data_IF_619495505482
#
_entry.id   IF_619495505482
#
_cell.length_a   1.000
_cell.length_b   1.000
_cell.length_c   1.000
_cell.angle_alpha   90.00
_cell.angle_beta   90.00
_cell.angle_gamma   90.00
#
_symmetry.space_group_name_H-M   'P 1'
#
loop_
_entity.id
_entity.type
_entity.pdbx_description
1 polymer ?
#
# COMPACT_ATOMS: atom_id res chain seq x y z
N UNK A 1 16.72 -33.58 -52.80
CA UNK A 1 16.11 -32.44 -52.03
C UNK A 1 15.37 -32.57 -51.07
N UNK A 2 14.02 -33.49 -50.95
CA UNK A 2 13.16 -33.78 -49.90
C UNK A 2 13.58 -34.59 -48.80
N UNK A 3 14.76 -35.19 -49.02
CA UNK A 3 15.24 -35.83 -47.47
C UNK A 3 15.98 -35.17 -46.78
N UNK A 4 16.66 -34.27 -46.66
CA UNK A 4 17.63 -33.88 -46.10
C UNK A 4 16.86 -32.31 -45.24
N UNK A 5 15.54 -31.69 -45.89
CA UNK A 5 14.80 -30.93 -44.95
C UNK A 5 13.56 -32.08 -44.15
N UNK A 6 13.96 -32.92 -44.17
CA UNK A 6 12.99 -34.16 -43.40
C UNK A 6 13.90 -34.03 -42.13
N UNK A 7 15.27 -34.54 -42.54
CA UNK A 7 15.99 -34.98 -41.28
C UNK A 7 16.34 -33.75 -40.52
N UNK A 8 16.32 -32.47 -41.06
CA UNK A 8 16.21 -31.54 -40.26
C UNK A 8 15.86 -31.29 -39.20
N UNK A 9 14.05 -31.05 -39.58
CA UNK A 9 12.85 -30.69 -38.95
C UNK A 9 12.88 -31.82 -37.54
N UNK A 10 13.13 -32.88 -38.24
CA UNK A 10 12.90 -34.39 -37.25
C UNK A 10 13.56 -34.17 -36.19
N UNK A 11 15.29 -33.37 -36.29
CA UNK A 11 16.12 -33.37 -35.25
C UNK A 11 15.98 -32.32 -34.44
N UNK A 12 15.42 -30.93 -34.84
CA UNK A 12 14.87 -30.13 -34.32
C UNK A 12 13.75 -30.12 -33.68
N UNK A 13 12.97 -31.17 -33.78
CA UNK A 13 11.60 -31.46 -32.87
C UNK A 13 12.24 -32.00 -31.58
N UNK A 14 12.97 -33.13 -32.17
CA UNK A 14 13.23 -34.37 -30.76
C UNK A 14 14.04 -33.15 -29.43
N UNK A 15 14.55 -32.17 -30.10
CA UNK A 15 14.90 -30.79 -29.00
C UNK A 15 14.74 -30.33 -28.35
N UNK A 16 13.32 -29.79 -29.30
CA UNK A 16 12.65 -29.36 -28.58
C UNK A 16 11.66 -30.13 -27.50
N UNK A 17 11.18 -30.94 -27.98
CA UNK A 17 10.77 -32.31 -26.95
C UNK A 17 11.07 -32.46 -25.84
N UNK A 18 12.69 -32.70 -26.09
CA UNK A 18 13.72 -32.96 -24.81
C UNK A 18 13.84 -31.79 -24.00
N UNK A 19 13.91 -30.72 -24.67
CA UNK A 19 13.92 -29.10 -23.47
C UNK A 19 12.19 -28.97 -22.69
N UNK A 20 11.70 -29.53 -22.88
CA UNK A 20 10.06 -29.67 -22.25
C UNK A 20 10.32 -30.20 -21.28
N UNK A 21 10.68 -31.74 -21.37
CA UNK A 21 10.45 -32.92 -20.39
C UNK A 21 11.77 -32.58 -19.55
N UNK A 22 12.92 -32.19 -19.47
CA UNK A 22 14.03 -31.79 -18.49
C UNK A 22 13.85 -31.00 -17.34
N UNK A 23 12.97 -29.92 -17.49
CA UNK A 23 12.94 -29.53 -16.45
C UNK A 23 11.82 -29.66 -15.33
N UNK A 24 10.98 -30.93 -15.76
CA UNK A 24 10.02 -31.81 -14.85
C UNK A 24 10.83 -32.60 -13.69
N UNK A 25 11.73 -32.80 -13.63
CA UNK A 25 13.03 -34.35 -13.23
C UNK A 25 13.50 -33.49 -12.26
N UNK A 26 14.25 -32.42 -11.93
CA UNK A 26 15.22 -31.53 -11.21
C UNK A 26 14.86 -30.69 -10.10
N UNK A 27 13.53 -30.73 -10.07
CA UNK A 27 12.18 -30.26 -8.78
C UNK A 27 12.32 -31.22 -7.56
N UNK A 28 13.52 -31.43 -7.05
CA UNK A 28 13.48 -32.28 -5.76
C UNK A 28 12.55 -31.39 -4.55
N UNK A 29 11.38 -31.65 -4.16
CA UNK A 29 11.39 -31.07 -2.91
C UNK A 29 12.16 -31.08 -1.71
N UNK A 30 13.17 -29.91 -1.93
CA UNK A 30 13.67 -29.69 -0.57
C UNK A 30 12.77 -28.58 -0.06
N UNK A 31 11.75 -28.43 1.09
CA UNK A 31 11.09 -27.41 1.47
C UNK A 31 12.28 -26.93 2.69
N UNK A 32 13.67 -26.23 2.27
CA UNK A 32 14.44 -25.67 3.14
C UNK A 32 13.66 -24.44 3.15
N UNK A 33 12.97 -23.59 4.85
CA UNK A 33 12.90 -23.06 4.65
C UNK A 33 14.14 -21.72 4.39
N UNK A 34 14.04 -21.48 3.14
CA UNK A 34 15.01 -20.15 2.77
C UNK A 34 15.19 -18.79 3.95
N UNK A 35 15.62 -18.96 5.21
CA UNK A 35 15.41 -17.89 6.17
C UNK A 35 16.62 -16.91 5.36
N UNK A 36 16.25 -15.54 5.41
CA UNK A 36 16.94 -14.59 4.66
C UNK A 36 17.94 -13.97 5.74
N UNK A 37 19.02 -14.06 5.42
CA UNK A 37 19.44 -12.91 6.68
C UNK A 37 19.65 -11.64 6.31
N UNK A 38 19.63 -11.14 7.63
CA UNK A 38 18.76 -9.78 6.96
C UNK A 38 19.98 -8.56 8.29
N UNK A 39 20.51 -8.04 7.96
CA UNK A 39 21.44 -6.56 9.29
C UNK A 39 20.15 -5.50 8.83
N UNK A 40 20.68 -5.10 10.17
CA UNK A 40 19.79 -3.87 10.65
C UNK A 40 21.03 -2.75 11.58
N UNK A 41 20.44 -1.37 11.40
CA UNK A 41 21.59 -0.93 11.99
C UNK A 41 21.18 0.99 11.66
N UNK A 42 21.71 1.31 12.26
CA UNK A 42 21.26 2.84 12.44
C UNK A 42 22.41 3.32 11.18
N UNK A 43 21.70 4.45 10.52
CA UNK A 43 22.77 4.88 9.20
C UNK A 43 22.50 6.30 9.18
N UNK A 44 22.87 7.18 8.71
CA UNK A 44 23.25 8.48 8.18
C UNK A 44 22.85 9.35 9.57
N UNK A 45 24.09 9.51 9.94
CA UNK A 45 24.41 9.97 11.53
C UNK A 45 23.25 9.82 12.47
N UNK A 46 22.45 8.69 12.38
CA UNK A 46 22.04 8.03 13.66
C UNK A 46 19.83 8.61 13.08
N UNK A 47 20.03 9.09 11.85
CA UNK A 47 18.57 9.58 11.77
C UNK A 47 17.92 8.44 10.85
N UNK A 48 18.19 7.70 10.47
CA UNK A 48 17.57 6.51 9.60
C UNK A 48 18.12 5.08 10.56
N UNK A 49 16.65 4.23 10.11
CA UNK A 49 17.19 2.42 10.56
C UNK A 49 17.19 2.20 8.92
N UNK A 50 17.57 1.25 8.87
CA UNK A 50 18.03 0.26 7.69
C UNK A 50 17.92 -1.02 8.20
N UNK A 51 17.40 -1.86 7.03
CA UNK A 51 16.96 -3.28 7.50
C UNK A 51 17.48 -3.55 6.03
N UNK A 52 18.14 -4.44 5.86
CA UNK A 52 18.97 -4.87 4.50
C UNK A 52 19.43 -6.48 4.67
N UNK A 53 18.68 -7.04 3.28
CA UNK A 53 18.85 -8.34 3.01
C UNK A 53 19.51 -8.62 1.97
N UNK A 54 19.88 -9.72 1.08
CA UNK A 54 20.06 -9.97 -0.37
C UNK A 54 18.97 -9.93 -1.25
N UNK A 55 17.29 -9.79 -0.86
CA UNK A 55 16.57 -9.62 -1.65
C UNK A 55 15.79 -7.63 -1.73
N UNK A 56 15.82 -7.27 -0.19
CA UNK A 56 15.45 -6.00 -0.54
C UNK A 56 15.74 -5.02 0.75
N UNK A 57 16.02 -3.95 0.60
CA UNK A 57 16.76 -2.75 1.06
C UNK A 57 15.36 -1.99 1.71
N UNK A 58 14.99 -1.53 3.19
CA UNK A 58 14.18 -0.94 3.97
C UNK A 58 14.68 0.33 4.71
N UNK A 59 14.53 1.30 4.32
CA UNK A 59 14.77 3.10 5.38
C UNK A 59 13.50 3.13 6.15
N UNK A 60 13.41 3.67 7.53
CA UNK A 60 12.87 4.35 8.24
C UNK A 60 13.01 5.21 9.21
N UNK A 61 12.51 6.59 9.17
CA UNK A 61 13.46 7.52 10.08
C UNK A 61 13.31 6.85 11.82
N UNK A 62 14.69 7.03 12.16
CA UNK A 62 14.59 6.91 13.84
C UNK A 62 14.12 7.60 14.48
N UNK A 63 13.59 9.01 13.92
CA UNK A 63 12.87 10.05 14.83
C UNK A 63 11.57 10.41 13.94
N UNK A 64 10.71 10.91 14.60
CA UNK A 64 9.48 11.75 13.85
C UNK A 64 8.44 10.34 12.79
N UNK A 65 7.89 11.26 12.16
CA UNK A 65 6.34 10.51 11.58
C UNK A 65 6.84 9.17 10.71
N UNK A 66 5.85 8.07 10.60
CA UNK A 66 6.05 6.84 10.12
C UNK A 66 6.16 7.13 8.54
N UNK A 67 7.15 6.90 8.04
CA UNK A 67 7.71 6.45 6.31
C UNK A 67 8.27 5.65 6.26
N UNK A 68 8.28 5.02 5.40
CA UNK A 68 8.86 3.81 4.61
C UNK A 68 9.51 3.76 3.16
N UNK A 69 10.74 3.37 3.32
CA UNK A 69 11.23 3.89 1.93
C UNK A 69 11.67 2.45 1.76
N UNK A 70 11.56 1.56 0.21
CA UNK A 70 12.20 0.45 0.09
C UNK A 70 12.49 0.58 -1.51
N UNK A 71 13.01 -0.72 -1.61
CA UNK A 71 13.21 -0.97 -3.20
C UNK A 71 14.49 -2.52 -3.03
N UNK A 72 14.18 -3.02 -4.32
CA UNK A 72 14.47 -4.12 -4.62
C UNK A 72 16.16 -4.39 -4.81
N UNK A 73 17.01 -4.65 -4.03
CA UNK A 73 19.06 -4.73 -4.02
C UNK A 73 19.13 -4.37 -5.22
N UNK A 74 18.71 -5.15 -6.20
CA UNK A 74 19.08 -4.91 -7.80
C UNK A 74 19.04 -4.14 -8.99
N UNK A 75 17.86 -3.12 -8.26
CA UNK A 75 17.20 -1.92 -8.85
C UNK A 75 17.28 -0.99 -7.54
N UNK A 76 18.12 -0.22 -8.03
CA UNK A 76 17.99 1.19 -7.14
C UNK A 76 17.59 2.64 -7.80
N UNK A 77 16.97 2.00 -8.84
CA UNK A 77 16.92 3.30 -9.67
C UNK A 77 15.28 3.94 -9.79
N UNK A 78 14.81 2.71 -8.58
CA UNK A 78 13.11 3.01 -8.15
C UNK A 78 13.15 3.16 -7.09
N UNK A 79 13.51 3.87 -5.77
CA UNK A 79 13.22 3.94 -4.45
C UNK A 79 11.52 4.05 -4.01
N UNK A 80 10.73 3.02 -3.85
CA UNK A 80 9.44 2.86 -3.60
C UNK A 80 9.13 3.70 -1.95
N UNK A 81 8.24 4.91 -1.73
CA UNK A 81 8.00 5.30 -0.38
C UNK A 81 6.05 4.65 -0.25
N UNK A 82 6.35 4.80 1.17
CA UNK A 82 4.91 4.73 1.65
C UNK A 82 4.99 5.88 2.67
N UNK A 83 4.24 6.85 2.81
CA UNK A 83 3.95 7.68 4.06
C UNK A 83 2.90 7.88 4.12
N UNK A 84 3.14 7.98 5.61
CA UNK A 84 2.07 8.01 6.55
C UNK A 84 1.63 9.54 6.75
N UNK A 85 0.41 9.55 5.98
CA UNK A 85 -0.20 11.04 5.90
C UNK A 85 -1.15 11.37 7.11
N UNK A 86 -1.81 10.83 7.77
CA UNK A 86 -2.79 10.83 8.86
C UNK A 86 -4.02 9.98 8.75
N UNK A 87 -5.13 9.99 9.83
CA UNK A 87 -6.30 9.28 10.09
C UNK A 87 -7.05 10.84 9.44
N UNK A 88 -8.50 10.66 8.77
CA UNK A 88 -9.55 11.71 8.39
C UNK A 88 -10.82 10.95 8.66
N UNK A 89 -11.50 11.15 9.89
CA UNK A 89 -12.39 11.22 9.88
C UNK A 89 -13.77 11.58 8.96
N UNK A 90 -14.41 10.87 8.81
CA UNK A 90 -15.63 10.78 7.19
C UNK A 90 -17.21 10.52 7.51
N UNK A 91 -17.98 11.04 7.31
CA UNK A 91 -19.49 10.81 7.73
C UNK A 91 -20.22 10.95 6.28
N UNK A 92 -20.44 10.03 5.32
CA UNK A 92 -21.47 9.87 4.43
C UNK A 92 -22.55 9.40 4.41
N UNK A 93 -23.22 9.66 3.67
CA UNK A 93 -24.58 9.55 3.20
C UNK A 93 -25.16 8.20 2.36
N UNK A 94 -24.31 8.26 1.09
CA UNK A 94 -24.71 7.59 0.33
C UNK A 94 -23.35 6.71 -0.58
N UNK A 95 -22.05 6.71 0.13
CA UNK A 95 -21.25 5.87 -0.18
C UNK A 95 -20.56 5.57 1.04
N UNK A 96 -20.15 3.62 0.33
CA UNK A 96 -19.35 3.17 1.32
C UNK A 96 -17.86 3.66 1.55
N UNK A 97 -17.20 4.32 0.69
CA UNK A 97 -15.98 4.40 1.35
C UNK A 97 -15.48 6.24 1.35
N UNK A 98 -14.59 6.59 1.52
CA UNK A 98 -13.97 8.28 1.60
C UNK A 98 -13.85 8.90 0.91
N UNK A 99 -14.97 9.80 1.10
CA UNK A 99 -14.75 11.41 -0.05
C UNK A 99 -14.58 12.01 0.88
N UNK A 100 -13.47 13.23 0.25
CA UNK A 100 -13.24 13.97 0.36
C UNK A 100 -14.18 15.32 0.92
N UNK A 101 -15.28 15.33 0.00
CA UNK A 101 -16.93 15.88 -0.15
C UNK A 101 -17.26 15.57 1.68
N UNK A 102 -17.04 14.70 2.20
CA UNK A 102 -17.52 14.25 3.16
C UNK A 102 -17.19 14.12 4.58
N UNK A 103 -15.57 14.76 4.59
CA UNK A 103 -14.65 14.81 5.85
C UNK A 103 -15.79 15.35 7.56
N UNK A 104 -15.26 14.81 8.62
CA UNK A 104 -16.59 15.06 9.43
C UNK A 104 -16.05 16.28 10.24
N UNK A 105 -15.75 17.73 9.39
CA UNK A 105 -15.90 18.64 10.23
C UNK A 105 -16.86 19.57 10.11
N UNK A 106 -17.51 20.38 11.29
CA UNK A 106 -18.52 21.01 11.87
C UNK A 106 -19.03 21.63 10.28
N UNK A 107 -18.38 22.72 9.39
CA UNK A 107 -18.89 22.91 8.21
C UNK A 107 -19.11 21.98 7.24
N UNK A 108 -18.92 20.96 6.63
CA UNK A 108 -19.04 20.02 5.66
C UNK A 108 -19.99 19.20 6.37
N UNK A 109 -20.56 18.73 7.67
CA UNK A 109 -21.58 17.99 8.06
C UNK A 109 -22.66 19.20 8.13
N UNK A 110 -22.96 19.97 8.84
CA UNK A 110 -23.88 20.77 8.54
C UNK A 110 -24.40 20.74 6.90
N UNK A 111 -23.21 21.21 6.01
CA UNK A 111 -23.98 21.69 4.44
C UNK A 111 -24.50 20.18 4.18
N UNK A 112 -23.95 19.12 4.37
CA UNK A 112 -24.41 17.17 4.05
C UNK A 112 -25.78 17.35 4.70
N UNK A 113 -25.63 17.49 5.39
CA UNK A 113 -27.25 17.39 6.37
C UNK A 113 -28.43 18.34 6.31
N UNK A 114 -28.08 19.48 6.06
CA UNK A 114 -28.97 20.44 4.93
C UNK A 114 -29.56 20.22 3.73
N UNK A 115 -28.39 19.88 3.03
CA UNK A 115 -28.60 19.41 1.95
C UNK A 115 -29.76 18.00 1.34
N UNK A 116 -29.11 17.15 2.66
CA UNK A 116 -30.31 15.81 2.66
C UNK A 116 -31.77 15.78 3.19
N UNK A 117 -31.63 16.57 4.45
CA UNK A 117 -32.82 16.63 5.30
C UNK A 117 -33.51 18.04 5.14
N UNK A 118 -32.92 19.29 4.81
CA UNK A 118 -33.58 20.17 4.78
C UNK A 118 -33.75 20.97 3.27
N UNK A 119 -33.41 20.49 2.48
CA UNK A 119 -33.39 20.71 1.21
C UNK A 119 -34.72 20.96 0.71
N UNK A 120 -35.77 19.77 1.15
CA UNK A 120 -37.07 19.22 0.78
C UNK A 120 -37.97 18.32 1.21
N UNK A 121 -39.17 18.86 1.26
CA UNK A 121 -39.74 18.02 2.36
C UNK A 121 -41.09 19.14 3.71
N UNK A 122 -41.61 17.91 4.41
CA UNK A 122 -42.83 18.52 5.29
C UNK A 122 -41.89 19.11 5.61
N UNK A 123 -41.07 18.96 6.79
CA UNK A 123 -40.88 19.37 8.03
C UNK A 123 -39.25 20.52 7.90
N UNK A 124 -38.67 20.48 6.24
CA UNK A 124 -37.46 21.14 5.85
C UNK A 124 -37.21 22.44 6.91
N UNK A 125 -38.27 23.32 7.67
CA UNK A 125 -37.83 25.02 8.02
C UNK A 125 -37.34 24.34 9.42
N UNK A 126 -38.07 23.24 10.51
CA UNK A 126 -37.88 23.23 11.40
C UNK A 126 -36.73 22.21 11.33
N UNK A 127 -36.24 21.37 10.38
CA UNK A 127 -35.03 20.27 10.53
C UNK A 127 -33.67 21.69 10.22
N UNK A 128 -34.17 22.48 9.59
CA UNK A 128 -32.94 23.36 8.89
C UNK A 128 -32.90 24.32 9.93
N UNK A 129 -33.91 24.90 10.83
CA UNK A 129 -33.29 25.78 12.58
C UNK A 129 -32.59 24.49 13.64
N UNK A 130 -33.20 23.68 13.71
CA UNK A 130 -32.53 22.58 14.39
C UNK A 130 -30.74 22.13 14.29
N UNK A 131 -30.74 21.87 12.78
CA UNK A 131 -28.79 22.25 12.38
C UNK A 131 -28.58 23.23 12.76
N UNK A 132 -28.66 24.34 12.70
CA UNK A 132 -28.81 25.91 12.68
C UNK A 132 -28.36 26.06 14.55
N UNK A 133 -28.94 25.45 15.12
CA UNK A 133 -29.13 25.64 16.51
C UNK A 133 -27.71 24.77 16.66
N UNK A 134 -27.81 23.40 16.53
CA UNK A 134 -26.53 23.06 16.74
C UNK A 134 -24.99 22.89 16.10
N UNK A 135 -25.95 23.45 15.22
CA UNK A 135 -24.19 23.60 14.24
C UNK A 135 -22.98 24.91 15.19
N UNK A 136 -23.43 25.74 16.49
CA UNK A 136 -22.85 26.25 17.20
C UNK A 136 -21.98 25.36 18.43
N UNK A 137 -22.62 24.18 18.53
CA UNK A 137 -22.25 23.44 19.25
C UNK A 137 -20.70 22.97 18.82
N UNK A 138 -21.23 22.39 17.40
CA UNK A 138 -20.53 21.16 16.74
C UNK A 138 -19.27 22.75 16.19
N UNK A 139 -19.27 23.63 16.02
CA UNK A 139 -18.19 24.64 16.22
C UNK A 139 -16.84 24.07 17.29
N UNK A 140 -17.52 24.63 18.53
CA UNK A 140 -16.77 24.49 19.50
C UNK A 140 -16.54 23.18 20.06
N UNK A 141 -17.21 22.24 19.82
CA UNK A 141 -17.34 20.53 19.91
C UNK A 141 -16.36 19.88 19.05
N UNK A 142 -16.06 20.22 18.00
CA UNK A 142 -15.55 19.02 16.95
C UNK A 142 -13.91 19.61 16.72
N UNK A 143 -13.49 18.33 16.58
CA UNK A 143 -11.90 18.40 16.39
C UNK A 143 -12.09 18.73 14.74
N UNK A 144 -10.91 18.54 14.12
CA UNK A 144 -11.07 18.97 12.93
C UNK A 144 -10.66 17.36 12.62
N UNK A 145 -11.00 17.00 10.96
CA UNK A 145 -11.67 16.10 10.44
C UNK A 145 -10.20 15.14 9.88
N UNK A 146 -9.50 15.76 9.81
CA UNK A 146 -7.80 15.52 9.70
C UNK A 146 -6.97 16.06 10.68
N UNK A 147 -6.41 14.54 11.41
CA UNK A 147 -5.02 14.17 12.29
C UNK A 147 -4.00 13.97 11.53
N UNK A 148 -3.10 15.32 10.57
CA UNK A 148 -1.53 15.14 9.77
C UNK A 148 -0.75 14.53 10.91
N UNK A 149 -0.16 13.48 10.84
CA UNK A 149 0.90 13.00 11.28
C UNK A 149 1.82 14.07 11.43
N UNK A 150 2.25 14.76 10.77
CA UNK A 150 3.75 15.64 10.29
C UNK A 150 3.24 16.70 11.41
N UNK A 151 1.96 16.79 12.21
CA UNK A 151 2.23 18.01 13.44
C UNK A 151 1.75 17.01 14.80
N UNK A 152 2.08 15.72 14.24
CA UNK A 152 2.34 14.64 15.82
C UNK A 152 3.80 14.58 15.96
N UNK A 153 4.51 13.76 17.47
CA UNK A 153 5.30 13.56 17.94
C UNK A 153 5.29 12.13 17.79
N UNK A 154 6.38 11.42 17.80
CA UNK A 154 6.04 9.65 17.46
C UNK A 154 7.35 9.00 18.33
N UNK A 155 7.04 8.65 18.59
CA UNK A 155 8.03 7.76 19.54
C UNK A 155 8.32 6.12 18.89
N UNK A 156 9.83 6.04 18.61
CA UNK A 156 10.01 4.56 17.85
C UNK A 156 10.65 3.67 19.09
N UNK A 157 9.99 2.32 19.20
CA UNK A 157 10.27 1.42 19.79
C UNK A 157 11.15 0.53 19.17
N UNK A 158 12.32 -0.39 19.44
CA UNK A 158 13.21 -1.18 18.78
C UNK A 158 14.09 -0.43 17.86
N UNK A 159 14.37 -0.78 16.81
CA UNK A 159 14.14 -2.40 16.57
C UNK A 159 14.65 -3.71 16.92
N UNK A 160 14.16 -4.43 17.22
CA UNK A 160 14.88 -6.11 17.75
C UNK A 160 14.48 -7.29 17.03
N UNK A 161 15.01 -8.12 17.12
CA UNK A 161 14.67 -9.50 16.97
C UNK A 161 13.72 -10.58 18.03
N UNK A 162 13.08 -11.03 17.12
CA UNK A 162 12.22 -11.63 17.72
C UNK A 162 12.03 -12.97 17.16
N UNK A 163 11.58 -14.15 17.84
CA UNK A 163 11.40 -15.23 17.03
C UNK A 163 9.90 -15.88 18.52
N UNK A 164 9.23 -16.23 17.30
CA UNK A 164 7.91 -17.32 17.96
C UNK A 164 8.21 -18.42 18.34
N UNK A 165 6.98 -18.72 19.05
CA UNK A 165 7.00 -20.20 19.74
C UNK A 165 7.25 -21.40 18.02
N UNK A 166 6.44 -21.01 17.20
CA UNK A 166 6.53 -21.61 16.08
C UNK A 166 7.95 -21.73 15.19
N UNK A 167 9.34 -21.02 15.42
CA UNK A 167 10.33 -20.65 15.35
C UNK A 167 10.05 -19.64 13.97
N UNK A 168 8.97 -18.97 13.73
CA UNK A 168 9.47 -17.61 12.94
C UNK A 168 10.15 -16.48 13.04
N UNK A 169 10.76 -15.89 12.69
CA UNK A 169 11.87 -14.65 13.28
C UNK A 169 11.54 -13.59 12.43
N UNK A 170 11.57 -12.70 12.87
CA UNK A 170 11.25 -11.38 12.36
C UNK A 170 11.87 -10.04 13.54
N UNK A 171 12.10 -8.78 12.91
CA UNK A 171 12.69 -7.83 13.07
C UNK A 171 11.41 -7.08 13.29
N UNK A 172 11.60 -6.38 14.78
CA UNK A 172 10.01 -6.12 15.52
C UNK A 172 10.72 -4.26 15.77
N UNK A 173 9.63 -3.50 15.40
CA UNK A 173 9.51 -1.95 15.82
C UNK A 173 8.48 -1.34 15.86
N UNK A 174 8.04 -0.10 16.54
CA UNK A 174 6.67 0.16 16.84
C UNK A 174 6.67 1.67 16.62
N UNK A 175 6.14 2.58 15.76
CA UNK A 175 5.71 3.97 15.87
C UNK A 175 4.82 4.11 16.94
N UNK A 176 4.46 4.95 18.08
CA UNK A 176 3.58 5.21 18.78
C UNK A 176 3.67 6.92 18.77
N UNK A 177 2.29 7.39 18.55
CA UNK A 177 1.83 8.31 19.00
C UNK A 177 1.95 8.84 19.89
N UNK A 178 3.10 9.66 20.15
CA UNK A 178 3.16 10.63 21.67
C UNK A 178 2.89 11.71 21.69
N UNK A 179 2.42 12.91 21.24
CA UNK A 179 1.89 13.67 21.02
C UNK A 179 1.11 14.11 19.76
N UNK A 180 0.08 14.63 20.17
CA UNK A 180 -0.71 15.30 19.21
C UNK A 180 -0.89 16.90 19.43
N UNK A 181 -1.57 17.73 18.34
CA UNK A 181 -2.32 18.82 18.33
C UNK A 181 -3.55 19.04 19.60
N UNK A 182 -3.73 19.79 20.20
CA UNK A 182 -4.52 19.65 21.19
C UNK A 182 -5.90 19.10 20.69
N UNK A 183 -6.42 19.48 19.50
CA UNK A 183 -7.59 19.18 19.55
C UNK A 183 -7.90 17.87 19.26
N UNK A 184 -6.74 16.97 19.18
CA UNK A 184 -6.66 15.62 18.88
C UNK A 184 -5.44 15.21 20.00
N UNK A 185 -5.63 15.77 21.32
CA UNK A 185 -5.18 15.33 22.43
C UNK A 185 -5.58 13.70 22.73
N UNK A 186 -6.66 13.13 22.67
CA UNK A 186 -7.20 11.52 22.85
C UNK A 186 -6.69 10.85 21.80
N UNK A 187 -5.57 11.50 20.60
CA UNK A 187 -4.92 10.47 20.05
C UNK A 187 -3.18 9.80 20.67
N UNK A 188 -3.03 10.53 22.05
CA UNK A 188 -1.60 10.43 22.13
C UNK A 188 -1.75 8.76 22.99
N UNK A 189 -0.82 8.07 23.02
CA UNK A 189 -1.01 6.85 23.26
C UNK A 189 -1.90 5.98 22.51
N UNK A 190 -3.05 6.57 21.65
CA UNK A 190 -3.64 5.43 21.33
C UNK A 190 -3.81 5.58 20.00
N UNK A 191 -2.70 5.55 18.94
CA UNK A 191 -2.39 5.57 17.83
C UNK A 191 -0.91 4.65 17.01
N UNK A 192 -0.57 3.81 16.95
CA UNK A 192 0.11 2.98 16.60
C UNK A 192 0.36 1.92 15.59
N UNK A 193 1.60 2.08 14.75
CA UNK A 193 2.44 1.37 13.92
C UNK A 193 2.83 0.37 14.20
N UNK A 194 2.88 -0.97 14.21
CA UNK A 194 3.65 -1.95 14.93
C UNK A 194 3.62 -3.06 13.35
N UNK A 195 5.44 -2.48 13.92
CA UNK A 195 5.97 -3.01 12.43
C UNK A 195 6.84 -4.35 12.57
N UNK A 196 6.71 -5.02 11.59
CA UNK A 196 7.21 -7.09 11.64
C UNK A 196 7.97 -7.37 10.26
N UNK A 197 9.19 -6.84 10.08
CA UNK A 197 9.85 -7.12 9.46
C UNK A 197 10.17 -8.78 9.10
N UNK A 198 9.71 -10.02 8.19
CA UNK A 198 10.07 -11.01 8.24
C UNK A 198 10.83 -11.64 7.55
N UNK A 199 11.65 -12.87 8.52
CA UNK A 199 13.15 -13.37 7.66
C UNK A 199 12.43 -14.78 7.21
N UNK A 200 11.47 -15.10 7.67
CA UNK A 200 10.77 -16.29 6.97
C UNK A 200 9.16 -16.36 6.62
N UNK A 201 9.13 -17.21 5.26
CA UNK A 201 7.30 -17.29 5.22
C UNK A 201 6.91 -17.41 6.70
N UNK A 202 5.93 -17.07 6.63
CA UNK A 202 5.35 -16.84 8.34
C UNK A 202 3.61 -16.98 7.63
N UNK A 203 2.71 -18.15 8.39
CA UNK A 203 1.62 -17.95 8.28
C UNK A 203 0.95 -16.94 9.52
N UNK A 204 -0.02 -15.88 9.20
CA UNK A 204 -0.26 -14.98 9.78
C UNK A 204 -1.13 -15.38 10.98
N UNK A 205 -1.87 -15.68 12.13
CA UNK A 205 -3.45 -16.37 12.23
C UNK A 205 -3.81 -14.69 13.34
N UNK A 206 -5.17 -14.35 12.42
CA UNK A 206 -5.53 -13.43 13.51
C UNK A 206 -6.40 -13.49 13.74
N UNK A 207 -6.04 -13.76 15.04
CA UNK A 207 -7.07 -14.12 16.51
C UNK A 207 -8.09 -15.41 15.97
N UNK A 208 -7.51 -16.12 15.15
CA UNK A 208 -8.53 -17.45 14.64
C UNK A 208 -9.26 -16.87 13.99
N UNK A 209 -9.57 -15.56 13.68
CA UNK A 209 -10.43 -15.31 12.64
C UNK A 209 -10.19 -15.53 11.32
N UNK A 210 -9.18 -15.51 10.86
CA UNK A 210 -8.72 -15.84 9.73
C UNK A 210 -7.12 -15.67 9.29
N UNK A 211 -6.50 -16.33 8.62
CA UNK A 211 -5.52 -16.47 8.47
C UNK A 211 -4.80 -16.27 6.98
N UNK A 212 -3.29 -15.54 6.70
CA UNK A 212 -2.88 -15.60 5.36
C UNK A 212 -1.40 -15.82 5.42
N UNK A 213 -0.71 -15.68 4.33
CA UNK A 213 0.76 -15.99 4.44
C UNK A 213 1.46 -14.72 3.99
N UNK A 214 2.55 -14.46 4.71
CA UNK A 214 3.33 -13.67 4.57
C UNK A 214 4.95 -13.91 4.12
N UNK A 215 5.42 -13.41 2.87
CA UNK A 215 6.49 -13.99 2.62
C UNK A 215 7.61 -13.07 3.36
N UNK A 216 9.16 -14.17 3.59
CA UNK A 216 10.12 -13.41 3.85
C UNK A 216 10.83 -12.52 3.29
N UNK A 217 10.98 -11.24 3.39
CA UNK A 217 11.05 -9.96 2.90
C UNK A 217 9.90 -8.97 2.87
N UNK A 218 9.02 -9.44 3.49
CA UNK A 218 7.94 -8.17 3.75
C UNK A 218 7.42 -7.99 5.38
N UNK A 219 7.20 -6.48 5.07
CA UNK A 219 7.25 -5.79 6.51
C UNK A 219 5.85 -5.56 6.58
N UNK A 220 5.38 -6.31 7.63
CA UNK A 220 4.20 -5.53 8.17
C UNK A 220 4.12 -4.20 9.06
N UNK A 221 3.12 -3.71 8.81
CA UNK A 221 2.86 -2.72 9.39
C UNK A 221 1.67 -2.56 9.89
N UNK A 222 1.15 -3.09 11.58
CA UNK A 222 0.04 -2.89 11.41
C UNK A 222 -0.94 -1.66 12.11
N UNK A 223 -2.06 -1.04 11.79
CA UNK A 223 -2.43 0.34 12.55
C UNK A 223 -3.67 -0.11 12.87
N UNK A 224 -2.93 0.26 14.55
CA UNK A 224 -3.71 0.15 15.82
C UNK A 224 -4.35 0.97 16.22
N UNK A 225 -5.74 1.43 16.52
CA UNK A 225 -6.63 2.66 16.99
C UNK A 225 -7.29 2.27 18.31
N UNK A 226 -7.04 2.83 18.95
CA UNK A 226 -7.94 2.64 20.25
C UNK A 226 -8.66 4.04 20.50
N UNK A 227 -10.12 4.35 21.68
CA UNK A 227 -9.85 5.32 21.96
C UNK A 227 -10.31 6.69 21.14
N UNK A 228 -10.82 6.86 19.93
CA UNK A 228 -11.16 7.78 19.16
C UNK A 228 -12.14 8.53 19.28
N UNK A 229 -12.03 9.65 19.94
CA UNK A 229 -13.33 10.18 19.69
C UNK A 229 -14.01 10.67 18.50
N UNK A 230 -15.35 10.74 18.36
CA UNK A 230 -15.98 10.47 17.20
C UNK A 230 -16.83 12.06 17.25
N UNK A 231 -16.41 13.17 16.49
CA UNK A 231 -17.43 13.68 15.92
C UNK A 231 -18.81 13.68 15.88
N UNK A 232 -19.04 12.25 14.81
CA UNK A 232 -20.55 11.51 15.27
C UNK A 232 -21.27 11.44 16.21
N UNK A 233 -20.43 11.12 17.12
CA UNK A 233 -21.26 10.86 18.93
C UNK A 233 -21.87 12.13 18.98
N UNK A 234 -21.14 13.49 18.89
CA UNK A 234 -22.41 14.69 19.06
C UNK A 234 -23.15 15.35 18.36
N UNK A 235 -23.35 14.43 17.55
CA UNK A 235 -24.94 14.53 16.44
C UNK A 235 -26.27 13.80 17.06
N UNK A 236 -25.39 13.20 18.40
CA UNK A 236 -26.78 12.22 18.62
C UNK A 236 -28.15 13.08 18.93
N UNK A 237 -28.32 14.30 19.38
CA UNK A 237 -29.23 15.12 19.49
C UNK A 237 -29.94 15.20 19.00
N UNK A 238 -29.22 15.40 17.74
CA UNK A 238 -30.09 15.38 16.39
C UNK A 238 -30.41 14.53 15.41
N UNK A 239 -29.91 13.46 15.64
CA UNK A 239 -30.45 11.94 14.81
C UNK A 239 -31.72 11.78 15.79
N UNK A 240 -31.69 11.99 17.08
CA UNK A 240 -33.24 11.74 17.90
C UNK A 240 -33.92 12.39 17.86
N UNK A 241 -34.06 13.86 17.48
CA UNK A 241 -35.02 14.60 16.79
C UNK A 241 -34.98 14.16 15.33
N UNK A 242 -34.55 13.94 14.15
CA UNK A 242 -34.54 13.67 12.93
C UNK A 242 -35.33 12.30 13.06
N UNK A 243 -35.06 11.69 13.95
CA UNK A 243 -35.97 10.34 14.36
C UNK A 243 -37.61 10.22 14.90
N UNK A 244 -37.45 11.54 15.70
CA UNK A 244 -39.19 11.79 15.77
C UNK A 244 -40.21 12.45 14.52
N UNK A 245 -39.25 12.57 13.32
CA UNK A 245 -40.31 12.80 11.90
C UNK A 245 -40.32 11.62 11.31
N UNK A 246 -40.26 10.65 11.87
CA UNK A 246 -40.23 8.88 10.68
C UNK A 246 -38.69 9.21 10.02
N UNK A 247 -38.28 10.25 9.67
CA UNK A 247 -36.76 10.22 8.75
C UNK A 247 -35.99 8.92 9.39
N UNK A 248 -35.84 7.75 8.54
CA UNK A 248 -35.00 6.85 8.98
C UNK A 248 -33.24 7.78 8.11
N UNK A 249 -32.90 8.20 9.51
CA UNK A 249 -31.62 8.66 9.48
C UNK A 249 -31.30 7.23 8.74
N UNK A 250 -30.62 7.32 7.08
CA UNK A 250 -29.62 5.98 7.17
C UNK A 250 -28.66 6.10 7.74
N UNK A 251 -28.05 4.80 8.90
CA UNK A 251 -27.40 5.02 9.50
C UNK A 251 -26.05 5.32 9.10
N UNK A 252 -25.45 6.98 9.41
CA UNK A 252 -24.17 7.99 8.57
C UNK A 252 -23.64 6.61 8.74
N UNK A 253 -22.98 6.66 7.53
CA UNK A 253 -21.55 5.95 7.73
C UNK A 253 -20.21 6.80 8.47
N UNK A 254 -20.49 6.80 9.48
CA UNK A 254 -19.24 7.24 10.19
C UNK A 254 -17.98 6.31 9.73
N UNK A 255 -16.96 6.75 9.75
CA UNK A 255 -15.72 5.85 9.52
C UNK A 255 -14.13 7.03 10.09
N UNK A 256 -12.87 5.93 10.16
CA UNK A 256 -11.55 6.64 9.65
C UNK A 256 -11.01 6.20 8.62
N UNK A 257 -10.78 7.19 7.87
CA UNK A 257 -9.80 7.10 6.74
C UNK A 257 -8.05 7.13 7.33
N UNK A 258 -7.62 6.03 7.66
CA UNK A 258 -6.12 5.96 6.65
C UNK A 258 -5.89 6.67 5.53
N UNK A 259 -5.05 7.74 5.29
CA UNK A 259 -4.22 8.46 4.14
C UNK A 259 -2.69 7.86 4.46
N UNK A 260 -2.08 7.31 3.42
CA UNK A 260 -0.60 7.01 2.87
C UNK A 260 -0.70 7.88 1.54
N UNK A 261 0.15 8.19 1.32
CA UNK A 261 0.72 8.93 -0.08
C UNK A 261 1.66 7.42 -0.52
N UNK A 262 1.38 7.10 -1.56
CA UNK A 262 2.09 5.79 -2.54
C UNK A 262 2.82 6.84 -3.48
N UNK A 263 4.45 7.02 -3.66
CA UNK A 263 5.00 7.66 -4.03
C UNK A 263 6.40 7.08 -5.13
N UNK A 264 7.54 7.47 -5.67
CA UNK A 264 9.06 6.70 -6.18
C UNK A 264 9.50 7.46 -6.39
N UNK A 265 10.29 7.95 -5.79
CA UNK A 265 11.97 8.36 -5.97
C UNK A 265 13.03 7.78 -6.27
N UNK A 266 14.01 9.00 -6.53
CA UNK A 266 15.54 8.67 -6.99
C UNK A 266 16.50 8.55 -5.79
N UNK A 267 17.34 7.59 -5.96
CA UNK A 267 18.96 8.01 -4.52
C UNK A 267 19.37 8.66 -5.15
N UNK A 268 19.36 10.00 -4.67
CA UNK A 268 20.05 10.98 -5.33
C UNK A 268 21.04 11.48 -4.22
N UNK A 269 21.42 11.01 -2.91
CA UNK A 269 22.52 11.27 -2.35
C UNK A 269 23.44 10.27 -2.36
N UNK A 270 24.47 10.29 -2.52
CA UNK A 270 26.05 9.45 -1.62
C UNK A 270 26.36 8.68 -0.26
N UNK A 271 25.34 9.24 1.01
CA UNK A 271 24.90 8.56 2.27
C UNK A 271 23.92 7.41 1.67
N UNK A 272 23.25 7.24 0.52
CA UNK A 272 22.46 6.12 0.22
C UNK A 272 20.79 6.65 0.91
N UNK A 273 20.48 7.37 1.32
CA UNK A 273 19.52 8.18 1.78
C UNK A 273 18.65 9.05 0.48
N UNK A 274 17.32 9.12 -0.05
CA UNK A 274 17.20 10.36 -0.87
C UNK A 274 17.02 11.71 0.25
N UNK A 275 17.45 12.15 -0.83
CA UNK A 275 17.43 14.07 0.13
C UNK A 275 15.81 14.44 0.49
N UNK A 276 14.96 14.32 -0.79
CA UNK A 276 13.51 14.41 -0.59
C UNK A 276 13.13 13.75 0.49
N UNK A 277 13.18 12.36 1.37
CA UNK A 277 12.86 11.50 2.13
C UNK A 277 13.58 12.44 3.60
N UNK A 278 14.63 12.65 3.80
CA UNK A 278 15.79 13.77 4.81
C UNK A 278 14.74 14.89 4.81
N UNK A 279 14.65 15.70 4.23
CA UNK A 279 13.55 16.49 3.99
C UNK A 279 12.29 16.54 4.71
N UNK A 280 11.71 15.68 4.01
CA UNK A 280 10.52 15.11 4.50
C UNK A 280 10.15 14.35 5.78
N UNK A 281 11.35 13.74 6.41
CA UNK A 281 11.31 13.34 7.96
C UNK A 281 12.03 14.43 8.54
N UNK A 282 12.25 15.34 8.28
CA UNK A 282 12.63 16.34 9.39
C UNK A 282 11.87 17.28 9.24
N UNK A 283 10.42 17.57 8.41
CA UNK A 283 9.66 18.48 8.35
C UNK A 283 8.37 18.67 9.22
N UNK A 284 8.38 19.51 10.36
CA UNK A 284 7.23 19.55 11.26
C UNK A 284 6.36 20.21 10.46
N UNK A 285 4.59 20.43 10.76
CA UNK A 285 3.79 21.19 10.69
C UNK A 285 3.35 21.68 11.79
N UNK A 286 3.58 23.10 11.87
CA UNK A 286 3.00 24.23 13.06
C UNK A 286 1.95 23.99 13.66
N UNK A 287 1.29 24.06 12.34
CA UNK A 287 -0.63 23.72 12.58
C UNK A 287 -1.14 23.10 11.57
N UNK A 288 -2.47 22.72 12.04
CA UNK A 288 -3.44 21.37 11.68
C UNK A 288 -3.97 22.08 10.60
N UNK A 289 -4.38 21.42 9.17
CA UNK A 289 -5.01 22.53 8.22
C UNK A 289 -6.24 21.29 8.92
N UNK A 290 -7.52 22.29 9.19
CA UNK A 290 -9.08 22.01 9.30
C UNK A 290 -9.42 20.98 8.17
N UNK A 291 -9.10 20.74 7.08
CA UNK A 291 -9.65 19.03 5.88
C UNK A 291 -8.35 18.46 5.55
N UNK A 292 -8.56 17.50 4.79
CA UNK A 292 -7.51 16.96 4.48
C UNK A 292 -6.87 17.90 2.79
N UNK A 293 -8.02 18.59 2.21
CA UNK A 293 -7.89 18.99 0.86
C UNK A 293 -6.61 20.35 1.42
N UNK A 294 -6.51 21.19 2.05
CA UNK A 294 -5.55 22.21 2.77
C UNK A 294 -4.19 21.48 3.28
N UNK A 295 -3.99 19.99 3.30
CA UNK A 295 -2.79 19.85 3.47
C UNK A 295 -1.52 19.98 2.61
N UNK A 296 -0.26 20.51 3.23
CA UNK A 296 0.57 20.84 2.33
C UNK A 296 1.26 19.73 1.53
N UNK A 297 1.29 20.02 0.41
CA UNK A 297 2.77 19.27 -0.41
C UNK A 297 4.18 19.33 0.70
N UNK A 298 4.44 17.83 0.68
CA UNK A 298 5.97 17.79 1.41
C UNK A 298 6.45 17.05 0.60
N UNK A 299 7.66 17.14 0.84
CA UNK A 299 9.08 16.67 -0.15
C UNK A 299 9.24 15.47 -0.88
N UNK A 300 9.07 14.48 -0.67
CA UNK A 300 8.83 13.63 -1.20
C UNK A 300 7.40 13.33 -2.51
N UNK A 301 6.43 13.96 -1.77
CA UNK A 301 5.18 14.52 -3.03
C UNK A 301 5.53 15.14 -3.56
N UNK A 302 6.22 15.90 -3.52
CA UNK A 302 6.74 16.80 -4.71
C UNK A 302 7.75 16.70 -5.73
N UNK A 303 8.55 15.36 -4.93
CA UNK A 303 9.89 14.86 -5.66
C UNK A 303 9.62 13.45 -6.25
N UNK A 304 8.42 12.95 -6.67
CA UNK A 304 7.97 11.82 -6.84
C UNK A 304 8.02 11.53 -8.29
N UNK A 305 8.16 10.78 -9.01
CA UNK A 305 8.48 9.94 -10.18
C UNK A 305 7.91 9.26 -10.73
N UNK A 306 6.72 8.46 -9.54
CA UNK A 306 5.84 7.49 -10.08
C UNK A 306 4.68 7.75 -11.09
N UNK A 307 4.89 6.69 -12.00
CA UNK A 307 4.30 6.66 -13.11
C UNK A 307 2.97 5.65 -13.01
N UNK A 308 3.12 4.71 -12.89
CA UNK A 308 1.25 3.44 -12.87
C UNK A 308 1.83 2.89 -11.34
N UNK A 309 0.51 2.87 -11.04
CA UNK A 309 0.65 1.67 -9.96
C UNK A 309 -0.63 0.59 -10.77
N UNK A 310 -0.28 -0.72 -10.82
CA UNK A 310 -1.55 -1.90 -10.90
C UNK A 310 -2.05 -2.19 -9.73
N UNK A 311 -3.53 -2.06 -9.33
CA UNK A 311 -4.69 -2.55 -8.65
C UNK A 311 -5.61 -3.46 -9.26
N UNK A 312 -5.29 -4.64 -8.63
CA UNK A 312 -6.04 -5.50 -9.04
C UNK A 312 -6.20 -5.99 -10.51
N UNK A 313 -7.09 -5.91 -11.66
CA UNK A 313 -6.68 -5.96 -12.76
C UNK A 313 -6.18 -4.72 -13.23
N UNK A 314 -6.51 -3.49 -12.66
CA UNK A 314 -6.14 -2.50 -13.18
C UNK A 314 -4.96 -1.92 -13.65
N UNK A 315 -4.12 -1.57 -14.40
CA UNK A 315 -3.47 -0.24 -14.39
C UNK A 315 -3.93 1.20 -14.29
N UNK A 316 -3.35 2.03 -13.39
CA UNK A 316 -3.73 2.98 -12.81
C UNK A 316 -2.18 4.09 -13.78
N UNK A 317 -2.51 4.97 -14.49
CA UNK A 317 -1.40 6.02 -14.70
C UNK A 317 -1.78 7.29 -13.90
N UNK A 318 -0.32 7.46 -13.32
CA UNK A 318 -0.30 8.62 -11.96
C UNK A 318 0.46 9.67 -12.45
N UNK A 319 1.12 9.57 -13.16
CA UNK A 319 2.30 10.68 -13.51
C UNK A 319 1.77 11.27 -14.30
N UNK A 320 2.34 12.70 -14.03
CA UNK A 320 1.57 13.84 -14.26
C UNK A 320 -0.51 13.86 -14.22
N UNK A 321 -0.99 13.26 -13.17
CA UNK A 321 -2.48 13.57 -13.55
C UNK A 321 -2.64 13.68 -11.95
N UNK A 322 -4.08 14.53 -12.05
CA UNK A 322 -4.52 15.09 -10.81
C UNK A 322 -6.21 14.67 -10.82
N UNK A 323 -7.02 13.66 -9.89
CA UNK A 323 -8.08 13.89 -10.24
C UNK A 323 -8.59 14.62 -8.85
N UNK A 324 -10.12 15.40 -9.51
CA UNK A 324 -10.74 16.40 -8.98
C UNK A 324 -11.33 15.36 -7.42
N UNK A 325 -11.93 14.25 -7.90
CA UNK A 325 -12.66 13.74 -6.48
C UNK A 325 -12.10 12.57 -6.82
N UNK A 326 -12.50 11.89 -5.26
CA UNK A 326 -11.55 10.29 -4.81
C UNK A 326 -12.56 9.06 -5.31
N UNK A 327 -11.70 8.52 -6.30
CA UNK A 327 -12.07 7.03 -7.41
C UNK A 327 -11.91 5.89 -5.96
N UNK A 328 -12.97 5.22 -5.96
CA UNK A 328 -12.77 3.68 -4.91
C UNK A 328 -12.43 2.96 -6.06
N UNK A 329 -11.73 2.03 -4.68
CA UNK A 329 -11.05 0.75 -5.77
C UNK A 329 -11.59 -0.70 -4.85
N UNK A 330 -12.06 -0.94 -5.75
CA UNK A 330 -12.82 -2.45 -5.74
C UNK A 330 -12.09 -3.54 -4.69
N UNK A 331 -11.88 -3.33 -3.56
CA UNK A 331 -10.96 -4.71 -2.82
C UNK A 331 -11.56 -5.74 -2.14
N UNK A 332 -13.45 -5.56 -2.80
CA UNK A 332 -13.87 -6.77 -2.45
C UNK A 332 -14.33 -7.36 -3.14
N UNK A 333 -13.10 -8.14 -3.75
CA UNK A 333 -13.92 -8.86 -5.01
C UNK A 333 -13.61 -10.30 -4.17
N UNK A 334 -13.03 -10.56 -3.05
CA UNK A 334 -13.12 -11.83 -2.13
C UNK A 334 -12.71 -11.35 -1.29
N UNK A 335 -13.76 -11.61 0.20
CA UNK A 335 -13.73 -11.71 1.65
C UNK A 335 -12.34 -12.11 2.15
N UNK A 336 -11.44 -11.31 3.06
CA UNK A 336 -10.54 -11.76 3.72
C UNK A 336 -9.74 -12.20 2.97
N UNK A 337 -8.93 -11.25 2.05
CA UNK A 337 -7.85 -11.52 0.84
C UNK A 337 -7.15 -9.70 1.15
N UNK A 338 -5.96 -9.85 0.52
CA UNK A 338 -4.85 -9.32 0.38
C UNK A 338 -4.97 -8.67 -1.23
N UNK A 339 -5.13 -7.05 -0.33
CA UNK A 339 -5.25 -6.19 -1.97
C UNK A 339 -4.09 -5.72 -2.36
N UNK A 340 -3.09 -6.21 -3.12
CA UNK A 340 -1.86 -5.69 -3.25
C UNK A 340 -2.10 -4.27 -4.76
N UNK A 341 -1.36 -3.37 -4.27
CA UNK A 341 -1.07 -2.62 -5.16
C UNK A 341 0.74 -1.91 -5.37
N UNK A 342 0.89 -2.82 -6.92
CA UNK A 342 2.11 -3.00 -7.47
C UNK A 342 2.67 -1.78 -8.08
N UNK A 343 3.67 -1.04 -7.68
CA UNK A 343 4.41 -0.36 -8.45
C UNK A 343 4.43 -0.53 -9.82
N UNK A 344 4.83 0.51 -10.79
CA UNK A 344 4.89 -0.05 -12.16
C UNK A 344 5.37 0.71 -12.89
N UNK A 345 5.87 0.88 -13.97
CA UNK A 345 6.15 1.84 -15.13
C UNK A 345 5.55 1.75 -16.89
N UNK A 346 5.64 2.80 -17.42
CA UNK A 346 4.79 2.62 -19.38
C UNK A 346 5.13 0.54 -19.23
N UNK A 347 6.12 0.80 -19.27
CA UNK A 347 6.13 -0.99 -20.16
C UNK A 347 6.18 -1.76 -19.11
N UNK A 348 6.42 -2.12 -18.18
CA UNK A 348 6.69 -3.49 -17.24
C UNK A 348 6.23 -2.78 -15.72
N UNK A 349 5.59 -4.40 -14.68
CA UNK A 349 5.11 -4.08 -13.76
C UNK A 349 6.80 -4.38 -12.61
N UNK A 350 6.81 -3.27 -11.57
CA UNK A 350 7.96 -3.14 -10.73
C UNK A 350 7.98 -4.35 -9.43
N UNK A 351 8.97 -4.34 -9.17
CA UNK A 351 9.29 -4.85 -8.30
C UNK A 351 8.55 -4.93 -6.92
N UNK A 352 8.03 -3.15 -6.27
CA UNK A 352 7.95 -2.29 -5.19
C UNK A 352 6.52 -3.21 -5.13
N UNK A 353 5.72 -3.10 -3.99
CA UNK A 353 4.29 -3.59 -3.84
C UNK A 353 4.56 -2.96 -2.34
N UNK A 354 2.90 -1.86 -2.47
CA UNK A 354 2.26 -2.44 -1.37
C UNK A 354 0.53 -2.92 -1.36
N UNK A 355 0.58 -3.53 0.14
CA UNK A 355 -0.39 -4.40 -0.05
C UNK A 355 -1.33 -4.45 1.51
N UNK A 356 -2.30 -4.58 1.43
CA UNK A 356 -3.35 -4.69 2.55
C UNK A 356 -4.34 -5.56 2.84
N UNK A 357 -5.30 -6.16 4.20
CA UNK A 357 -5.99 -7.07 3.93
C UNK A 357 -7.58 -6.34 3.83
N UNK A 358 -8.54 -6.88 3.19
CA UNK A 358 -9.74 -6.06 2.89
C UNK A 358 -10.50 -6.19 3.96
N UNK A 359 -10.05 -6.17 5.00
CA UNK A 359 -10.88 -6.40 6.34
C UNK A 359 -10.03 -6.09 7.58
N UNK A 360 -10.76 -5.73 8.78
CA UNK A 360 -9.74 -5.38 10.22
C UNK A 360 -10.53 -5.83 11.14
N UNK A 361 -9.88 -5.82 12.40
CA UNK A 361 -10.67 -6.25 13.58
C UNK A 361 -11.23 -5.24 14.40
N UNK A 362 -11.89 -5.82 15.15
CA UNK A 362 -12.47 -4.76 15.90
C UNK A 362 -12.52 -5.14 17.61
N UNK A 363 -11.82 -5.10 18.35
CA UNK A 363 -11.40 -5.73 19.57
C UNK A 363 -12.25 -5.17 20.76
N UNK A 364 -13.10 -5.73 21.39
CA UNK A 364 -14.07 -5.18 22.37
C UNK A 364 -12.97 -4.37 23.76
N UNK A 365 -12.98 -2.63 23.96
CA UNK A 365 -12.13 -2.67 25.05
C UNK A 365 -12.46 -3.11 26.23
N UNK A 366 -13.95 -3.45 26.63
CA UNK A 366 -14.07 -4.07 27.74
C UNK A 366 -14.20 -5.14 27.56
N UNK A 367 -13.93 -6.05 26.94
CA UNK A 367 -14.21 -7.85 26.60
C UNK A 367 -13.14 -7.92 25.61
N UNK A 368 -11.91 -8.02 25.91
CA UNK A 368 -10.66 -8.42 24.47
C UNK A 368 -10.86 -9.93 24.05
N UNK A 369 -11.92 -10.72 24.37
CA UNK A 369 -11.66 -11.87 23.73
C UNK A 369 -12.93 -11.85 22.68
N UNK A 370 -13.73 -10.53 22.64
CA UNK A 370 -14.73 -10.48 21.62
C UNK A 370 -13.96 -9.75 21.19
N UNK A 371 -14.00 -10.36 19.98
CA UNK A 371 -13.38 -9.50 17.92
C UNK A 371 -14.07 -9.75 17.08
N UNK A 372 -14.33 -8.94 15.91
CA UNK A 372 -14.86 -8.93 15.78
C UNK A 372 -14.38 -8.40 14.10
N UNK A 373 -15.03 -9.12 12.73
CA UNK A 373 -14.35 -8.69 11.41
C UNK A 373 -15.26 -7.95 11.19
N UNK A 374 -14.76 -6.63 10.29
CA UNK A 374 -15.17 -5.15 9.80
C UNK A 374 -14.79 -5.57 8.22
N UNK A 375 -15.24 -5.19 7.19
CA UNK A 375 -15.22 -4.84 6.11
C UNK A 375 -14.20 -3.61 5.77
N UNK A 376 -12.87 -3.33 5.41
CA UNK A 376 -12.24 -2.18 4.68
C UNK A 376 -12.90 -2.00 3.53
N UNK A 377 -12.90 -0.66 3.20
CA UNK A 377 -12.99 0.21 1.72
C UNK A 377 -11.60 0.88 1.58
N UNK A 378 -11.77 0.83 0.42
CA UNK A 378 -10.20 1.88 -0.72
C UNK A 378 -10.89 3.01 -1.19
N UNK A 379 -10.29 3.48 -1.45
CA UNK A 379 -10.41 4.52 -2.78
C UNK A 379 -8.94 5.41 -2.63
N UNK A 380 -8.90 6.26 -3.71
CA UNK A 380 -7.82 6.97 -4.21
C UNK A 380 -7.97 8.30 -4.98
N UNK A 381 -6.99 9.20 -4.51
CA UNK A 381 -6.74 10.33 -5.71
C UNK A 381 -5.45 10.16 -6.31
N UNK A 382 -5.46 10.94 -7.76
CA UNK A 382 -3.91 11.11 -8.36
C UNK A 382 -3.59 12.51 -7.98
N UNK A 383 -2.57 12.78 -7.60
CA UNK A 383 -1.98 14.13 -7.18
C UNK A 383 -0.60 14.72 -7.53
N UNK A 384 -0.88 14.65 -9.15
CA UNK A 384 0.71 15.08 -9.92
C UNK A 384 1.18 13.72 -10.21
N UNK A 385 2.43 13.34 -9.30
CA UNK A 385 3.18 12.56 -9.62
C UNK A 385 3.08 11.35 -8.37
N UNK A 386 1.88 11.18 -7.57
CA UNK A 386 2.24 10.29 -6.27
C UNK A 386 0.45 9.85 -6.46
N UNK A 387 0.07 8.52 -5.31
CA UNK A 387 -1.04 8.63 -5.51
C UNK A 387 -1.48 8.46 -3.80
N UNK A 388 -2.26 8.86 -3.91
CA UNK A 388 -3.17 9.28 -2.07
C UNK A 388 -3.99 8.13 -2.41
N UNK A 389 -3.86 7.31 -1.60
CA UNK A 389 -4.59 5.74 -0.72
C UNK A 389 -4.93 6.59 0.29
N UNK A 390 -6.25 6.14 0.58
CA UNK A 390 -7.48 6.12 1.71
C UNK A 390 -7.75 4.82 1.97
N UNK A 391 -7.62 4.32 3.09
CA UNK A 391 -8.19 2.89 3.32
C UNK A 391 -9.05 3.05 4.48
N UNK A 392 -10.33 2.97 3.95
CA UNK A 392 -11.58 3.45 4.80
C UNK A 392 -12.44 2.09 6.00
N UNK A 393 -11.94 2.65 7.39
CA UNK A 393 -12.63 1.81 8.35
C UNK A 393 -14.04 2.42 8.97
N UNK A 394 -14.67 1.20 9.12
CA UNK A 394 -16.10 1.84 9.70
C UNK A 394 -15.89 1.81 11.51
N UNK A 395 -17.10 2.90 11.39
CA UNK A 395 -17.28 3.37 12.91
C UNK A 395 -16.95 2.23 13.79
N UNK A 396 -15.97 2.63 14.84
CA UNK A 396 -15.80 1.56 15.94
C UNK A 396 -16.00 1.55 17.20
N UNK A 397 -16.74 2.94 17.68
CA UNK A 397 -16.43 3.23 18.73
C UNK A 397 -15.00 3.37 19.56
N UNK A 398 -15.80 3.11 21.49
CA UNK A 398 -14.68 3.00 22.24
C UNK A 398 -13.91 1.87 21.70
N UNK A 399 -13.82 1.25 21.04
CA UNK A 399 -13.11 -0.30 21.31
C UNK A 399 -12.11 0.02 20.10
N UNK A 400 -10.89 -0.93 20.15
CA UNK A 400 -9.65 -1.41 19.32
C UNK A 400 -9.86 -1.31 17.86
N UNK A 401 -9.22 -1.07 16.94
CA UNK A 401 -9.18 -0.80 15.30
C UNK A 401 -7.70 -1.62 15.13
N UNK A 402 -7.69 -2.64 14.43
CA UNK A 402 -6.47 -3.18 14.00
C UNK A 402 -6.44 -3.94 12.31
N UNK A 403 -5.46 -3.10 11.91
CA UNK A 403 -5.65 -3.36 10.38
C UNK A 403 -4.47 -3.57 9.65
N UNK A 404 -3.87 -4.84 8.72
CA UNK A 404 -2.75 -5.24 8.58
C UNK A 404 -2.02 -5.01 7.17
N UNK A 405 -1.60 -3.65 6.87
CA UNK A 405 -0.83 -3.25 5.59
C UNK A 405 0.72 -3.88 5.50
N UNK A 406 1.11 -3.97 4.53
CA UNK A 406 2.06 -4.73 4.41
C UNK A 406 2.95 -3.85 2.78
N UNK A 407 4.69 -3.88 2.66
CA UNK A 407 5.04 -3.48 1.87
C UNK A 407 6.07 -4.90 1.58
N UNK A 408 6.58 -4.77 0.45
CA UNK A 408 7.90 -5.85 0.05
C UNK A 408 7.86 -5.47 -1.58
N UNK A 409 8.56 -6.33 -1.54
CA UNK A 409 9.33 -6.49 -3.06
C UNK A 409 9.05 -8.18 -3.45
N UNK A 410 8.81 -8.07 -5.29
CA UNK A 410 8.30 -9.46 -5.73
C UNK A 410 9.33 -9.85 -6.26
N UNK A 411 10.17 -11.16 -6.56
CA UNK A 411 10.99 -11.43 -7.44
C UNK A 411 10.22 -10.93 -9.00
N UNK A 412 10.73 -10.19 -9.79
CA UNK A 412 10.50 -10.03 -11.08
C UNK A 412 11.21 -10.90 -11.72
N UNK A 413 10.68 -12.34 -12.34
CA UNK A 413 11.77 -12.80 -12.93
C UNK A 413 11.01 -12.39 -14.31
N UNK A 414 12.92 -12.48 -14.40
CA UNK A 414 13.09 -11.83 -15.89
C UNK A 414 12.01 -12.83 -17.14
N UNK A 415 11.91 -12.47 -17.55
CA UNK A 415 10.43 -12.75 -18.69
C UNK A 415 11.03 -14.46 -19.26
N UNK A 416 12.25 -14.98 -19.12
CA UNK A 416 12.97 -15.90 -19.67
C UNK A 416 14.42 -16.26 -18.77
N UNK A 417 14.01 -17.48 -17.64
CA UNK A 417 15.86 -18.03 -17.34
C UNK A 417 16.83 -17.54 -18.02
N UNK A 418 18.10 -17.02 -17.12
CA UNK A 418 19.42 -17.14 -17.78
C UNK A 418 19.61 -18.16 -18.61
N UNK A 419 19.51 -19.27 -18.37
CA UNK A 419 19.80 -20.60 -18.80
C UNK A 419 18.93 -21.05 -20.27
N UNK A 420 17.39 -20.39 -20.20
CA UNK A 420 16.83 -20.09 -21.43
C UNK A 420 16.83 -19.18 -22.42
N UNK A 421 17.79 -18.03 -21.93
CA UNK A 421 18.27 -16.61 -23.06
C UNK A 421 20.01 -17.58 -23.30
N UNK A 422 20.64 -18.19 -22.73
CA UNK A 422 22.14 -19.02 -23.10
C UNK A 422 21.62 -19.60 -24.45
N UNK A 423 20.26 -20.74 -24.66
CA UNK A 423 19.93 -21.94 -25.07
C UNK A 423 19.62 -21.02 -25.93
N UNK A 424 18.45 -19.87 -26.13
CA UNK A 424 17.95 -19.24 -27.42
C UNK A 424 19.39 -18.43 -28.21
N UNK A 425 20.69 -18.22 -27.50
CA UNK A 425 21.85 -17.64 -27.86
C UNK A 425 22.18 -18.60 -28.60
N UNK A 426 22.67 -19.61 -28.10
CA UNK A 426 23.13 -21.32 -28.73
C UNK A 426 22.24 -21.31 -29.97
N UNK A 427 21.27 -21.39 -29.81
CA UNK A 427 20.32 -22.25 -31.18
C UNK A 427 20.45 -21.22 -31.85
N UNK A 428 20.70 -20.08 -32.01
CA UNK A 428 20.76 -18.88 -33.05
C UNK A 428 21.88 -18.54 -33.77
N UNK A 429 22.99 -19.28 -32.91
CA UNK A 429 24.18 -18.85 -33.56
C UNK A 429 24.78 -21.01 -34.18
N UNK A 430 24.25 -21.71 -33.71
CA UNK A 430 23.73 -23.03 -34.57
C UNK A 430 22.87 -22.95 -36.16
N UNK A 431 22.21 -22.23 -35.81
CA UNK A 431 21.26 -22.05 -37.22
C UNK A 431 21.96 -21.24 -38.03
N UNK A 432 22.69 -20.21 -37.41
CA UNK A 432 23.55 -19.03 -38.37
C UNK A 432 24.69 -19.91 -38.91
N UNK A 433 25.78 -20.64 -38.26
CA UNK A 433 26.49 -22.00 -38.59
C UNK A 433 26.07 -22.73 -39.95
N UNK A 434 24.61 -22.98 -39.35
CA UNK A 434 24.23 -24.32 -40.36
C UNK A 434 23.75 -23.88 -42.00
N UNK A 435 23.22 -22.34 -41.85
CA UNK A 435 22.64 -21.71 -43.05
C UNK A 435 24.00 -21.17 -43.93
N UNK A 436 24.89 -20.90 -43.15
CA UNK A 436 26.59 -20.51 -43.40
C UNK A 436 26.92 -22.13 -44.64
N UNK A 437 27.12 -23.03 -43.66
CA UNK A 437 27.36 -24.11 -44.41
C UNK A 437 27.16 -24.58 -45.48
N UNK A 438 25.41 -24.54 -45.56
CA UNK A 438 24.59 -24.57 -46.71
C UNK A 438 24.53 -23.90 -48.10
N UNK A 439 24.64 -22.55 -47.50
CA UNK A 439 25.02 -21.44 -48.46
C UNK A 439 26.83 -21.82 -48.92
N UNK A 440 27.89 -21.93 -48.35
CA UNK A 440 29.19 -22.41 -48.76
C UNK A 440 29.03 -23.92 -49.52
N UNK A 441 27.93 -24.63 -49.24
CA UNK A 441 27.97 -25.86 -50.34
C UNK A 441 27.30 -25.61 -51.49
N UNK A 442 26.52 -24.74 -51.81
CA UNK A 442 25.44 -24.43 -53.16
C UNK A 442 26.79 -23.41 -53.73
N UNK A 443 28.10 -23.13 -53.91
CA UNK A 443 28.94 -22.49 -54.87
C UNK A 443 29.34 -23.69 -55.82
N UNK A 444 28.48 -23.29 -56.64
CA UNK A 444 28.47 -24.30 -57.99
C UNK A 444 30.11 -24.15 -58.92
N UNK A 445 30.52 -25.38 -58.67
CA UNK A 445 32.49 -24.89 -59.32
C UNK A 445 31.93 -24.51 -60.89
N UNK A 446 31.99 -23.54 -61.51
CA UNK A 446 31.64 -23.30 -62.85
C UNK A 446 33.09 -24.16 -63.33
N UNK A 447 33.27 -25.10 -63.99
CA UNK A 447 33.89 -25.65 -64.46
C UNK A 447 33.58 -25.41 -66.06
N UNK A 448 34.32 -23.93 -66.72
CA UNK A 448 34.46 -24.11 -68.11
C UNK A 448 35.19 -25.01 -68.85
N UNK A 449 34.38 -25.64 -69.66
CA UNK A 449 35.37 -26.83 -70.41
C UNK A 449 36.12 -25.96 -71.85
N UNK A 450 37.41 -27.14 -71.50
CA UNK A 450 38.43 -26.96 -72.89
C UNK A 450 37.58 -27.87 -74.10
N UNK A 451 37.83 -27.49 -74.94
CA UNK A 451 37.26 -28.36 -76.46
C UNK A 451 38.70 -27.32 -77.21
#
# INVERSE_FOLDING_TARGET
>A
MKNVKKTIMTISLAFLLISIIVPTFLIGDVKAVSTIEANYGLCNNNKWWRIQTDLITILFPASGKPMFLWWYKNDTSNVYVVKYKGLIEYMTLDYEYYRDAYEANALTVRERLMAKYAAAGTHRERIAQKIMEEYWKWILGFHPSFLPFSACSWNLTGPEEVTREDGVSYISFNFTLVNAPKPFDFADGNVVIRCRFYKTDATEDVYGLYTYTVKAGELKMDLVIQNWEWNIDKLNNLFEFLASYNLSVPKLRAGLALWVDLASIEIEDVQGVPVAAEEDANMFLPSVPENSTLAQIEPVEGNSTLSDIIAGNQRIQVRNRITSETVPLNVRARLRERFRLRFANESQTLAGFFDFVNTAVVINATNPEDKTVVDVTAAYKLAGNHMRLFIGYPYFGSNILEHDPSIGVEEVVPWLPAPIILILIGATVIIGVAVVAVKMRKKTINIVNVQ
#
